data_IF_585965495868
#
_entry.id   IF_585965495868
#
_cell.length_a   1.000
_cell.length_b   1.000
_cell.length_c   1.000
_cell.angle_alpha   90.00
_cell.angle_beta   90.00
_cell.angle_gamma   90.00
#
_symmetry.space_group_name_H-M   'P 1'
#
loop_
_entity.id
_entity.type
_entity.pdbx_description
1 polymer ?
#
# COMPACT_ATOMS: atom_id res chain seq x y z
N UNK A 1 12.57 6.28 15.48
CA UNK A 1 12.77 7.00 14.70
C UNK A 1 13.29 6.88 13.17
N UNK A 2 14.29 5.86 12.88
CA UNK A 2 15.11 5.79 11.65
C UNK A 2 13.62 4.88 10.96
N UNK A 3 13.14 4.01 11.63
CA UNK A 3 12.28 2.45 10.82
C UNK A 3 10.78 4.13 10.11
N UNK A 4 10.32 5.00 11.02
CA UNK A 4 9.04 5.42 11.01
C UNK A 4 9.54 6.48 9.39
N UNK A 5 10.70 7.03 9.50
CA UNK A 5 11.68 8.03 8.32
C UNK A 5 11.34 7.12 6.69
N UNK A 6 11.73 5.83 7.20
CA UNK A 6 12.07 5.11 6.30
C UNK A 6 10.14 4.60 5.48
N UNK A 7 9.21 4.20 6.42
CA UNK A 7 8.36 4.03 6.07
C UNK A 7 7.61 5.38 5.49
N UNK A 8 7.89 6.34 5.86
CA UNK A 8 7.31 7.57 5.49
C UNK A 8 7.55 8.05 3.71
N UNK A 9 8.80 8.11 3.94
CA UNK A 9 9.18 7.47 2.12
C UNK A 9 8.24 6.72 1.05
N UNK A 10 8.40 5.63 2.07
CA UNK A 10 7.94 4.37 1.33
C UNK A 10 6.39 4.48 0.95
N UNK A 11 5.44 5.07 1.49
CA UNK A 11 4.25 5.33 1.68
C UNK A 11 4.41 6.66 0.41
N UNK A 12 5.19 7.42 -0.04
CA UNK A 12 4.78 8.47 -1.20
C UNK A 12 5.28 7.59 -2.13
N UNK A 13 6.11 6.85 -2.64
CA UNK A 13 6.24 5.94 -3.37
C UNK A 13 4.99 4.83 -3.71
N UNK A 14 4.43 4.43 -2.53
CA UNK A 14 3.29 3.54 -2.28
C UNK A 14 2.17 4.24 -3.36
N UNK A 15 1.72 5.54 -2.83
CA UNK A 15 0.55 6.34 -3.60
C UNK A 15 0.94 6.43 -5.16
N UNK A 16 2.17 6.85 -5.73
CA UNK A 16 2.20 7.39 -6.78
C UNK A 16 2.05 6.22 -7.40
N UNK A 17 2.50 4.67 -7.09
CA UNK A 17 2.30 3.58 -7.41
C UNK A 17 0.82 3.09 -7.37
N UNK A 18 0.17 3.24 -6.88
CA UNK A 18 -0.85 2.52 -6.32
C UNK A 18 -2.31 3.89 -7.70
N UNK A 19 -1.89 4.85 -7.78
CA UNK A 19 -2.53 5.85 -8.58
C UNK A 19 -2.13 5.68 -9.86
N UNK A 20 -1.04 4.90 -10.35
CA UNK A 20 -1.16 4.10 -11.94
C UNK A 20 -1.66 2.93 -12.29
N UNK A 21 -1.79 2.33 -10.75
CA UNK A 21 -2.32 0.86 -10.91
C UNK A 21 -3.49 1.20 -11.38
N UNK A 22 -4.46 1.99 -10.13
CA UNK A 22 -5.68 2.61 -10.87
C UNK A 22 -6.19 2.86 -12.14
N UNK A 23 -4.89 3.72 -12.60
CA UNK A 23 -5.39 4.40 -14.04
C UNK A 23 -5.09 3.13 -14.99
N UNK A 24 -4.11 2.01 -14.80
CA UNK A 24 -4.54 0.91 -15.50
C UNK A 24 -5.57 -0.11 -15.49
N UNK A 25 -6.12 -0.20 -14.19
CA UNK A 25 -7.51 -0.93 -14.10
C UNK A 25 -8.59 0.11 -14.71
N UNK A 26 -8.35 1.33 -14.78
CA UNK A 26 -9.73 2.04 -15.12
C UNK A 26 -9.47 1.85 -16.82
N UNK A 27 -8.73 1.69 -17.87
CA UNK A 27 -8.23 1.77 -19.02
C UNK A 27 -8.24 0.29 -19.90
N UNK A 28 -9.20 -0.65 -18.73
CA UNK A 28 -9.10 -2.39 -19.11
C UNK A 28 -8.05 -3.37 -18.86
N UNK A 29 -6.42 -2.35 -18.52
CA UNK A 29 -5.07 -3.36 -18.49
C UNK A 29 -5.18 -3.95 -16.94
N UNK A 30 -6.24 -4.42 -16.58
CA UNK A 30 -6.02 -5.10 -15.31
C UNK A 30 -5.23 -6.16 -15.35
N UNK A 31 -4.70 -7.26 -16.38
CA UNK A 31 -3.97 -8.28 -16.24
C UNK A 31 -2.54 -7.41 -15.46
N UNK A 32 -2.34 -6.64 -16.66
CA UNK A 32 -0.73 -5.99 -16.27
C UNK A 32 -0.53 -5.37 -14.78
N UNK A 33 -1.53 -4.62 -14.11
CA UNK A 33 -1.71 -4.29 -12.76
C UNK A 33 -2.28 -5.00 -11.56
N UNK A 34 -2.41 -6.23 -12.07
CA UNK A 34 -2.54 -7.55 -11.61
C UNK A 34 -0.91 -8.38 -11.68
N UNK A 35 -0.37 -8.55 -12.64
CA UNK A 35 0.93 -9.00 -12.58
C UNK A 35 1.64 -7.95 -11.68
N UNK A 36 1.76 -6.78 -12.22
CA UNK A 36 2.77 -5.52 -10.97
C UNK A 36 2.63 -6.22 -9.77
N UNK A 37 1.50 -6.39 -9.55
CA UNK A 37 1.04 -6.14 -7.93
C UNK A 37 1.63 -7.64 -7.59
N UNK A 38 1.77 -8.31 -7.91
CA UNK A 38 2.05 -10.08 -7.90
C UNK A 38 3.47 -10.15 -7.77
N UNK A 39 3.75 -9.41 -9.07
CA UNK A 39 5.65 -9.18 -8.68
C UNK A 39 5.80 -8.02 -7.39
N UNK A 40 5.54 -7.04 -7.17
CA UNK A 40 5.72 -6.54 -5.58
C UNK A 40 5.67 -7.67 -4.49
N UNK A 41 4.67 -8.32 -4.71
CA UNK A 41 3.85 -9.50 -3.32
C UNK A 41 5.53 -9.96 -3.08
N UNK A 42 5.49 -10.84 -4.78
CA UNK A 42 6.27 -12.25 -4.07
C UNK A 42 7.67 -11.85 -4.13
N UNK A 43 8.15 -10.21 -4.71
CA UNK A 43 9.35 -9.81 -4.41
C UNK A 43 9.43 -9.34 -2.89
N UNK A 44 8.23 -8.84 -2.45
CA UNK A 44 8.60 -8.72 -0.65
C UNK A 44 8.50 -9.82 0.47
N UNK A 45 7.68 -10.92 -0.19
CA UNK A 45 7.90 -12.03 0.88
C UNK A 45 9.40 -12.72 0.85
N UNK A 46 9.81 -12.37 -0.69
CA UNK A 46 11.92 -13.30 -0.51
C UNK A 46 12.47 -12.60 -0.07
N UNK A 47 12.44 -10.76 0.04
CA UNK A 47 13.10 -9.80 0.73
C UNK A 47 12.64 -9.36 2.42
N UNK A 48 11.51 -9.91 2.69
CA UNK A 48 11.32 -10.01 4.04
C UNK A 48 11.93 -11.60 4.71
N UNK A 49 12.00 -12.48 4.04
CA UNK A 49 12.27 -14.00 4.51
C UNK A 49 14.09 -13.75 4.37
N UNK A 50 14.58 -12.91 3.79
CA UNK A 50 16.09 -12.99 3.45
C UNK A 50 16.60 -11.89 4.48
N UNK A 51 15.87 -10.94 5.06
CA UNK A 51 16.35 -9.73 6.20
C UNK A 51 15.85 -10.36 7.05
N UNK A 52 14.53 -11.29 7.61
CA UNK A 52 14.53 -11.75 8.79
C UNK A 52 15.34 -12.72 9.17
N UNK A 53 15.52 -13.79 7.96
CA UNK A 53 15.99 -15.34 8.96
C UNK A 53 17.71 -14.96 8.57
N UNK A 54 17.61 -13.88 7.53
CA UNK A 54 19.33 -13.49 7.27
C UNK A 54 20.23 -14.70 6.37
N UNK A 55 19.10 -15.15 5.35
CA UNK A 55 19.90 -16.00 4.35
C UNK A 55 20.76 -15.32 3.37
N UNK A 56 21.29 -16.05 2.71
CA UNK A 56 22.69 -15.63 1.62
C UNK A 56 23.16 -14.49 2.39
N UNK A 57 23.90 -14.74 3.49
CA UNK A 57 24.88 -13.94 4.67
C UNK A 57 24.43 -12.50 4.91
N UNK A 58 23.36 -11.99 4.78
CA UNK A 58 22.86 -10.79 4.73
C UNK A 58 22.79 -11.16 6.55
N UNK A 59 23.32 -10.06 7.15
CA UNK A 59 22.85 -9.43 8.90
C UNK A 59 21.20 -9.66 9.08
N UNK A 60 20.72 -10.11 10.01
CA UNK A 60 19.72 -10.45 10.65
C UNK A 60 19.15 -8.75 11.55
N UNK A 61 18.27 -8.31 10.68
CA UNK A 61 18.20 -6.53 10.71
C UNK A 61 16.62 -6.97 11.75
N UNK A 62 15.94 -7.77 11.88
CA UNK A 62 15.15 -8.35 12.31
C UNK A 62 13.74 -7.04 12.02
N UNK A 63 13.51 -6.67 12.74
CA UNK A 63 11.98 -5.13 12.22
C UNK A 63 12.47 -4.26 11.49
N UNK A 64 13.73 -3.57 11.48
CA UNK A 64 14.46 -2.71 10.80
C UNK A 64 14.36 -3.54 9.53
N UNK A 65 14.97 -5.28 9.00
CA UNK A 65 15.20 -5.17 8.11
C UNK A 65 13.92 -5.41 7.19
N UNK A 66 12.08 -5.96 7.72
CA UNK A 66 11.09 -5.40 7.65
C UNK A 66 10.93 -4.39 6.61
N UNK A 67 11.57 -3.23 7.48
CA UNK A 67 11.39 -1.78 6.84
C UNK A 67 11.65 -1.49 5.27
N UNK A 68 13.10 -2.17 5.36
CA UNK A 68 14.14 -2.16 4.50
C UNK A 68 13.68 -3.28 3.29
N UNK A 69 13.05 -4.18 3.51
CA UNK A 69 12.20 -5.48 2.57
C UNK A 69 11.19 -4.21 1.83
N UNK A 70 10.17 -3.96 2.47
CA UNK A 70 9.07 -3.52 2.00
C UNK A 70 9.65 -1.75 1.12
N UNK A 71 10.43 -1.52 2.17
CA UNK A 71 10.93 -0.07 0.92
C UNK A 71 11.12 -0.45 -0.27
N UNK A 72 12.21 -1.52 -0.63
CA UNK A 72 12.89 -1.77 -1.91
C UNK A 72 11.93 -2.76 -2.49
N UNK A 73 11.08 -3.23 -2.17
CA UNK A 73 10.01 -4.27 -2.95
C UNK A 73 9.29 -2.86 -3.59
N UNK A 74 8.67 -1.81 -3.05
CA UNK A 74 7.78 -0.86 -3.76
C UNK A 74 8.43 0.11 -4.14
N UNK A 75 10.10 0.44 -4.14
CA UNK A 75 10.85 1.04 -5.24
C UNK A 75 10.95 -0.20 -6.98
N UNK A 76 11.24 -1.25 -6.47
CA UNK A 76 11.49 -1.87 -7.82
C UNK A 76 9.69 -1.73 -8.22
N UNK A 77 8.68 -2.19 -7.67
CA UNK A 77 7.29 -1.97 -8.19
C UNK A 77 7.06 -0.64 -9.22
N UNK A 78 7.76 0.34 -8.30
CA UNK A 78 7.61 1.99 -8.67
C UNK A 78 8.74 2.49 -10.29
N UNK A 79 9.53 1.37 -10.34
CA UNK A 79 10.64 1.52 -11.59
C UNK A 79 9.56 0.34 -12.55
N UNK A 80 9.28 -0.51 -12.15
CA UNK A 80 8.27 -1.86 -12.92
C UNK A 80 7.70 -1.00 -13.66
N UNK A 81 6.80 -0.11 -13.04
CA UNK A 81 5.43 0.79 -13.41
C UNK A 81 6.36 1.68 -14.51
N UNK A 82 7.19 2.89 -14.03
CA UNK A 82 7.84 3.68 -14.87
C UNK A 82 8.12 2.90 -16.18
N UNK A 83 8.79 1.36 -16.39
CA UNK A 83 9.04 0.98 -17.38
C UNK A 83 7.52 0.28 -18.20
N UNK A 84 7.02 -0.35 -17.87
CA UNK A 84 5.40 -0.48 -18.40
C UNK A 84 5.10 0.62 -18.86
N UNK A 85 5.01 1.77 -18.30
CA UNK A 85 4.67 3.39 -19.20
C UNK A 85 5.13 3.47 -20.33
N UNK A 86 6.39 3.23 -20.07
CA UNK A 86 7.53 3.75 -21.07
C UNK A 86 7.06 2.97 -22.40
N UNK A 87 7.19 1.59 -22.10
CA UNK A 87 6.84 0.44 -23.06
C UNK A 87 6.01 0.91 -23.85
N UNK A 88 4.71 1.12 -22.60
CA UNK A 88 3.04 1.57 -23.08
C UNK A 88 2.62 2.25 -24.30
N UNK A 89 2.10 1.65 -25.70
CA UNK A 89 1.81 3.36 -26.36
C UNK A 89 0.68 3.81 -26.47
N UNK A 90 -0.22 3.34 -25.33
CA UNK A 90 -1.60 3.67 -24.88
C UNK A 90 -1.51 4.09 -23.54
N UNK A 91 -0.95 3.97 -22.64
CA UNK A 91 -0.48 4.75 -21.36
C UNK A 91 0.12 5.33 -20.66
N UNK A 92 1.04 6.29 -21.79
CA UNK A 92 2.08 7.22 -20.84
C UNK A 92 1.64 8.37 -19.75
N UNK A 93 2.56 7.88 -18.56
CA UNK A 93 2.85 9.26 -17.78
C UNK A 93 3.25 9.81 -18.31
N UNK A 94 2.77 11.12 -19.27
CA UNK A 94 3.80 12.36 -19.06
C UNK A 94 3.30 13.28 -17.97
N UNK A 95 4.86 13.75 -17.35
CA UNK A 95 4.59 14.72 -16.35
C UNK A 95 4.44 16.06 -15.94
N UNK A 96 3.67 16.30 -17.73
CA UNK A 96 3.45 17.63 -18.04
C UNK A 96 2.08 17.66 -17.85
N UNK A 97 1.31 16.71 -17.78
CA UNK A 97 -0.55 16.87 -17.54
C UNK A 97 -0.39 16.38 -16.37
N UNK A 98 0.31 15.94 -15.27
CA UNK A 98 -0.08 16.31 -14.08
C UNK A 98 0.00 17.69 -13.43
N UNK A 99 0.77 18.75 -14.06
CA UNK A 99 0.76 19.95 -14.02
C UNK A 99 -0.20 20.34 -14.49
N UNK A 100 -1.28 20.12 -15.59
CA UNK A 100 -2.22 21.16 -15.55
C UNK A 100 -3.58 20.99 -15.14
N UNK A 101 -3.57 22.37 -14.17
CA UNK A 101 -5.08 22.32 -13.35
C UNK A 101 -6.15 22.61 -14.59
N UNK A 102 -7.21 21.72 -14.13
CA UNK A 102 -8.53 21.99 -14.83
C UNK A 102 -9.25 22.27 -13.66
N UNK A 103 -10.08 23.22 -13.48
CA UNK A 103 -10.94 23.43 -12.52
C UNK A 103 -11.93 22.82 -12.45
N UNK A 104 -12.80 22.56 -13.12
CA UNK A 104 -13.89 21.54 -13.18
C UNK A 104 -13.70 19.91 -13.00
N UNK A 105 -12.80 19.55 -13.36
CA UNK A 105 -11.78 18.44 -12.88
C UNK A 105 -11.70 18.26 -11.69
N UNK A 106 -10.52 19.41 -10.82
CA UNK A 106 -10.45 19.44 -9.49
C UNK A 106 -11.63 19.67 -8.55
N UNK A 107 -12.49 20.29 -9.24
CA UNK A 107 -14.19 20.19 -8.56
C UNK A 107 -14.73 18.91 -8.42
N UNK A 108 -15.12 18.36 -9.43
CA UNK A 108 -15.24 16.99 -9.59
C UNK A 108 -14.16 15.76 -8.28
N UNK A 109 -12.88 16.07 -8.96
CA UNK A 109 -12.39 15.15 -8.24
C UNK A 109 -12.39 15.30 -6.45
N UNK A 110 -12.53 16.58 -6.21
CA UNK A 110 -12.69 17.03 -4.48
C UNK A 110 -14.09 16.49 -4.11
N UNK A 111 -15.39 16.80 -4.94
CA UNK A 111 -16.47 16.45 -4.50
C UNK A 111 -16.47 14.73 -4.14
N UNK A 112 -15.83 14.16 -4.84
CA UNK A 112 -15.87 13.15 -4.72
C UNK A 112 -14.88 12.11 -3.45
N UNK A 113 -13.68 12.83 -4.07
CA UNK A 113 -13.03 12.25 -2.72
C UNK A 113 -12.93 12.71 -0.97
N UNK A 114 -13.76 13.96 -1.27
CA UNK A 114 -13.87 14.70 0.59
C UNK A 114 -14.47 13.90 1.05
N UNK A 115 -16.10 13.44 0.75
CA UNK A 115 -16.46 12.26 1.53
C UNK A 115 -15.74 10.96 2.01
N UNK A 116 -15.08 10.80 0.72
CA UNK A 116 -14.03 9.56 1.29
C UNK A 116 -13.30 9.93 2.19
N UNK A 117 -12.53 10.38 1.91
CA UNK A 117 -11.63 11.35 3.27
C UNK A 117 -11.86 11.23 4.59
N UNK A 118 -13.20 11.98 4.72
CA UNK A 118 -13.59 12.03 5.88
C UNK A 118 -14.09 10.73 6.64
N UNK A 119 -14.54 9.23 5.40
CA UNK A 119 -14.89 7.98 5.83
C UNK A 119 -13.69 7.30 6.57
N UNK A 120 -12.46 7.70 5.73
CA UNK A 120 -11.38 6.88 5.95
C UNK A 120 -10.38 7.52 7.38
N UNK A 121 -10.78 9.25 7.12
CA UNK A 121 -10.24 9.71 8.54
C UNK A 121 -10.86 8.98 9.94
N UNK A 122 -12.07 9.04 9.50
CA UNK A 122 -12.87 8.44 10.88
C UNK A 122 -12.78 7.52 11.44
N UNK A 123 -12.55 6.19 10.18
CA UNK A 123 -12.23 4.74 10.48
C UNK A 123 -10.87 4.96 11.17
N UNK A 124 -10.15 5.78 10.81
CA UNK A 124 -8.68 5.73 11.02
C UNK A 124 -8.50 6.42 13.16
N UNK A 125 -9.20 7.49 13.20
CA UNK A 125 -9.45 8.12 14.21
C UNK A 125 -9.97 6.68 15.64
N UNK A 126 -11.16 6.09 15.06
CA UNK A 126 -12.00 5.20 15.82
C UNK A 126 -11.21 3.86 15.98
N UNK A 127 -10.44 3.46 15.26
CA UNK A 127 -9.31 2.37 15.34
C UNK A 127 -8.18 2.72 16.13
N UNK A 128 -7.72 4.34 16.17
CA UNK A 128 -6.43 4.56 17.08
C UNK A 128 -7.22 4.50 18.47
N UNK A 129 -8.56 5.14 18.72
CA UNK A 129 -9.04 5.29 19.88
C UNK A 129 -9.09 3.58 20.36
N UNK A 130 -9.95 2.86 19.62
CA UNK A 130 -10.24 1.38 20.20
C UNK A 130 -8.57 0.83 20.45
N UNK A 131 -7.46 1.05 20.00
CA UNK A 131 -6.14 0.68 20.35
C UNK A 131 -5.38 1.31 21.23
N UNK A 132 -5.93 2.53 21.89
CA UNK A 132 -5.73 3.11 23.10
C UNK A 132 -6.76 2.52 24.05
N UNK A 133 -7.55 2.37 24.17
CA UNK A 133 -8.53 1.59 25.42
C UNK A 133 -8.08 0.31 25.58
N UNK A 134 -7.60 -0.53 24.55
CA UNK A 134 -7.03 -1.48 24.54
C UNK A 134 -5.66 -2.14 25.84
N UNK A 135 -5.07 -0.73 25.21
CA UNK A 135 -3.87 -0.72 25.94
C UNK A 135 -3.77 -0.08 27.27
N UNK A 136 -4.95 0.41 27.75
CA UNK A 136 -5.37 0.43 29.11
C UNK A 136 -5.75 -0.67 29.64
N UNK A 137 -6.91 -1.35 29.29
CA UNK A 137 -6.93 -3.21 29.65
C UNK A 137 -5.85 -3.90 29.90
N UNK A 138 -4.48 -3.69 29.68
CA UNK A 138 -3.53 -4.55 30.42
C UNK A 138 -3.05 -5.67 28.56
N UNK A 139 -1.62 -6.06 28.87
CA UNK A 139 -1.31 -6.53 27.81
C UNK A 139 -1.83 -7.78 27.72
N UNK A 140 -2.98 -8.81 28.31
CA UNK A 140 -3.57 -9.63 28.23
C UNK A 140 -4.76 -9.44 26.85
N UNK A 141 -5.11 -8.63 27.34
CA UNK A 141 -6.21 -8.01 26.04
C UNK A 141 -5.91 -7.45 24.86
N UNK A 142 -4.55 -6.86 24.86
CA UNK A 142 -3.59 -6.83 23.20
C UNK A 142 -3.48 -8.52 22.69
N UNK A 143 -2.93 -8.76 23.81
CA UNK A 143 -2.42 -10.13 22.87
C UNK A 143 -3.37 -10.83 22.64
N UNK A 144 -4.54 -11.34 22.83
CA UNK A 144 -5.84 -11.33 23.01
C UNK A 144 -6.43 -10.82 21.86
N UNK A 145 -6.92 -9.48 21.63
CA UNK A 145 -7.39 -8.77 20.45
C UNK A 145 -6.25 -9.35 18.86
N UNK A 146 -5.29 -9.17 19.65
CA UNK A 146 -4.00 -9.66 18.32
C UNK A 146 -4.52 -10.90 17.54
N UNK A 147 -5.01 -12.09 17.61
CA UNK A 147 -5.29 -13.23 17.54
C UNK A 147 -7.02 -12.73 16.83
N UNK A 148 -7.57 -12.19 17.33
CA UNK A 148 -8.78 -11.86 16.65
C UNK A 148 -8.86 -10.77 14.87
N UNK A 149 -7.59 -9.58 15.64
CA UNK A 149 -7.25 -8.90 14.46
C UNK A 149 -6.88 -10.40 12.97
N UNK A 150 -5.59 -11.30 13.53
CA UNK A 150 -5.65 -11.87 12.56
C UNK A 150 -6.75 -12.86 12.09
N UNK A 151 -7.95 -13.38 12.76
CA UNK A 151 -8.88 -13.69 12.40
C UNK A 151 -9.53 -13.18 11.30
N UNK A 152 -10.19 -12.09 12.04
CA UNK A 152 -10.78 -10.89 10.96
C UNK A 152 -10.40 -10.94 9.54
N UNK A 153 -8.62 -10.51 9.91
CA UNK A 153 -8.36 -9.95 8.93
C UNK A 153 -8.27 -11.01 7.39
N UNK A 154 -8.76 -12.22 7.93
CA UNK A 154 -8.53 -13.61 6.98
C UNK A 154 -9.77 -13.34 6.67
N UNK A 155 -11.14 -13.47 7.23
CA UNK A 155 -12.52 -13.32 6.84
C UNK A 155 -12.26 -11.69 5.84
N UNK A 156 -12.07 -10.60 6.51
CA UNK A 156 -12.45 -9.40 5.52
C UNK A 156 -11.89 -9.33 3.93
N UNK A 157 -10.11 -10.21 4.05
CA UNK A 157 -9.81 -9.98 2.59
C UNK A 157 -10.46 -10.83 1.28
N UNK A 158 -11.48 -11.90 1.73
CA UNK A 158 -12.28 -12.93 1.27
C UNK A 158 -13.39 -11.59 0.26
N UNK A 159 -14.34 -10.78 1.63
CA UNK A 159 -14.98 -9.46 1.52
C UNK A 159 -14.76 -9.15 0.30
N UNK A 160 -13.71 -8.14 0.59
CA UNK A 160 -12.63 -7.09 -0.24
C UNK A 160 -12.29 -7.49 -1.41
N UNK A 161 -11.97 -8.80 -2.14
CA UNK A 161 -11.42 -9.39 -2.81
C UNK A 161 -12.72 -9.29 -4.32
N UNK A 162 -13.79 -9.87 -3.46
CA UNK A 162 -15.32 -9.91 -4.31
C UNK A 162 -15.83 -8.37 -4.49
N UNK A 163 -15.88 -7.46 -3.05
CA UNK A 163 -16.36 -6.14 -3.75
C UNK A 163 -15.45 -5.34 -4.52
N UNK A 164 -13.89 -5.79 -4.75
CA UNK A 164 -13.08 -5.31 -5.42
C UNK A 164 -13.20 -5.74 -7.36
N UNK A 165 -13.87 -6.91 -7.19
CA UNK A 165 -13.89 -7.73 -8.49
C UNK A 165 -15.54 -7.15 -9.05
N UNK A 166 -15.71 -6.76 -8.59
CA UNK A 166 -17.74 -6.57 -9.30
C UNK A 166 -17.00 -4.70 -9.33
#
# INVERSE_FOLDING_TARGET
>A
ASYLRIMGITYLCWGITEVYLAILRSVGRVTVSMALNMLAFVLNVILNATFIFGLFGMPKLGVTGVAIATALSRLVELVACVIVSSLSKNVKLHPKYLLVHSKVLTQDFMRLSLPALCNDVSWSVAFSMYSVILGHLGTDAVAANSLVVVVRNIGTVFCFAIASAG
#
